data_IF_998973370661
#
_entry.id   IF_998973370661
#
_cell.length_a   1.000
_cell.length_b   1.000
_cell.length_c   1.000
_cell.angle_alpha   90.00
_cell.angle_beta   90.00
_cell.angle_gamma   90.00
#
_symmetry.space_group_name_H-M   'P 1'
#
loop_
_entity.id
_entity.type
_entity.pdbx_description
1 polymer ?
#
# COMPACT_ATOMS: atom_id res chain seq x y z
N UNK A 1 8.67 31.17 19.55
CA UNK A 1 8.94 30.26 18.19
C UNK A 1 7.76 29.65 17.76
N UNK A 2 7.95 30.17 16.32
CA UNK A 2 7.06 29.61 15.25
C UNK A 2 6.89 28.12 15.36
N UNK A 3 5.35 27.78 15.89
CA UNK A 3 5.47 26.10 15.38
C UNK A 3 5.16 26.34 13.55
N UNK A 4 6.61 25.19 13.68
CA UNK A 4 6.71 24.24 12.08
C UNK A 4 5.24 23.73 11.97
N UNK A 5 4.99 24.24 10.61
CA UNK A 5 3.57 23.78 9.89
C UNK A 5 3.73 22.10 9.89
N UNK A 6 2.98 21.77 9.98
CA UNK A 6 2.83 19.82 10.06
C UNK A 6 3.42 19.73 8.22
N UNK A 7 4.25 19.61 7.84
CA UNK A 7 4.22 19.20 6.32
C UNK A 7 3.60 17.97 5.74
N UNK A 8 3.63 17.68 6.72
CA UNK A 8 2.38 16.27 5.73
C UNK A 8 0.62 16.49 5.21
N UNK A 9 0.64 15.91 4.63
CA UNK A 9 -1.18 15.75 4.15
C UNK A 9 -1.66 14.46 4.09
N UNK A 10 -3.06 14.59 4.25
CA UNK A 10 -4.15 13.72 4.65
C UNK A 10 -3.55 12.66 3.84
N UNK A 11 -3.79 11.38 4.22
CA UNK A 11 -3.53 10.12 3.34
C UNK A 11 -4.66 10.08 1.98
N UNK A 12 -4.92 9.76 1.22
CA UNK A 12 -5.84 9.28 0.50
C UNK A 12 -6.98 8.34 0.99
N UNK A 13 -6.66 7.44 1.21
CA UNK A 13 -7.07 6.58 2.53
C UNK A 13 -7.84 7.14 3.18
N UNK A 14 -7.68 8.05 4.32
CA UNK A 14 -8.36 8.89 5.29
C UNK A 14 -9.96 8.84 4.63
N UNK A 15 -9.80 9.56 3.18
CA UNK A 15 -11.25 9.93 2.97
C UNK A 15 -12.02 8.76 2.38
N UNK A 16 -11.57 7.46 2.13
CA UNK A 16 -11.99 6.34 1.93
C UNK A 16 -12.38 5.76 3.35
N UNK A 17 -12.16 5.74 4.20
CA UNK A 17 -12.69 5.95 5.69
C UNK A 17 -13.06 6.01 6.24
N UNK A 18 -13.34 7.63 6.26
CA UNK A 18 -14.66 8.53 6.13
C UNK A 18 -16.23 8.69 5.60
N UNK A 19 -15.90 8.09 4.16
CA UNK A 19 -16.88 7.27 3.45
C UNK A 19 -17.69 5.74 4.10
N UNK A 20 -16.84 5.15 4.32
CA UNK A 20 -17.05 3.99 5.03
C UNK A 20 -17.83 4.14 6.41
N UNK A 21 -17.22 5.14 7.68
CA UNK A 21 -17.62 5.27 8.79
C UNK A 21 -18.87 6.18 8.64
N UNK A 22 -19.14 6.74 7.81
CA UNK A 22 -20.75 7.39 7.34
C UNK A 22 -21.25 5.93 7.15
N UNK A 23 -21.29 4.79 6.71
CA UNK A 23 -22.16 3.82 6.65
C UNK A 23 -22.52 3.57 7.51
N UNK A 24 -21.69 3.03 8.88
CA UNK A 24 -21.73 2.43 10.37
C UNK A 24 -22.64 2.62 10.74
N UNK A 25 -23.59 3.80 10.90
CA UNK A 25 -24.95 4.14 11.01
C UNK A 25 -25.94 3.88 10.76
N UNK A 26 -26.03 3.92 9.62
CA UNK A 26 -27.01 3.30 8.29
C UNK A 26 -26.96 1.88 8.39
N UNK A 27 -26.10 0.70 9.07
CA UNK A 27 -25.72 -0.54 9.08
C UNK A 27 -25.84 -0.98 10.22
N UNK A 28 -26.03 -0.02 11.44
CA UNK A 28 -25.28 -0.41 12.83
C UNK A 28 -26.18 -0.34 13.72
N UNK A 29 -27.34 1.24 12.95
CA UNK A 29 -28.15 1.99 14.17
C UNK A 29 -27.27 2.53 15.04
N UNK A 30 -26.20 2.71 15.01
CA UNK A 30 -25.56 3.61 16.07
C UNK A 30 -24.37 4.23 15.29
N UNK A 31 -24.22 5.56 15.66
CA UNK A 31 -22.65 6.21 15.59
C UNK A 31 -22.09 5.57 15.70
N UNK A 32 -20.57 6.35 15.13
CA UNK A 32 -19.04 5.46 15.13
C UNK A 32 -18.77 5.94 17.16
N UNK A 33 -18.68 7.32 17.39
CA UNK A 33 -18.59 7.66 18.72
C UNK A 33 -19.35 6.78 19.93
N UNK A 34 -20.84 6.58 19.27
CA UNK A 34 -21.59 5.67 20.12
C UNK A 34 -21.18 4.47 20.36
N UNK A 35 -20.55 3.65 19.55
CA UNK A 35 -20.00 2.44 19.41
C UNK A 35 -18.83 2.95 19.85
N UNK A 36 -17.68 3.36 19.56
CA UNK A 36 -16.64 3.64 20.85
C UNK A 36 -16.56 3.71 22.13
N UNK A 37 -17.67 4.64 22.94
CA UNK A 37 -18.31 4.65 24.18
C UNK A 37 -18.46 3.00 24.52
N UNK A 38 -19.03 2.93 23.67
CA UNK A 38 -20.38 1.36 24.22
C UNK A 38 -18.94 0.56 24.59
N UNK A 39 -18.02 0.56 23.74
CA UNK A 39 -16.63 -0.54 23.63
C UNK A 39 -15.41 0.00 24.73
N UNK A 40 -15.53 1.12 25.19
CA UNK A 40 -14.70 1.46 26.26
C UNK A 40 -15.79 1.49 27.47
N UNK A 41 -17.03 1.35 27.37
CA UNK A 41 -17.84 1.44 29.00
C UNK A 41 -17.63 -0.26 29.35
N UNK A 42 -17.94 -0.73 27.79
CA UNK A 42 -18.38 -2.75 28.55
C UNK A 42 -17.58 -3.69 27.79
N UNK A 43 -16.85 -2.85 27.04
CA UNK A 43 -16.12 -4.07 26.15
C UNK A 43 -14.56 -4.32 26.85
N UNK A 44 -14.52 -5.74 26.48
CA UNK A 44 -13.43 -6.37 26.53
C UNK A 44 -12.14 -5.47 26.63
N UNK A 45 -10.82 -5.77 27.70
CA UNK A 45 -9.94 -4.52 27.69
C UNK A 45 -8.89 -4.84 26.18
N UNK A 46 -8.87 -6.10 25.81
CA UNK A 46 -7.96 -5.95 24.35
C UNK A 46 -8.59 -6.07 23.37
N UNK A 47 -7.69 -5.47 22.21
CA UNK A 47 -8.56 -5.15 21.19
C UNK A 47 -8.85 -6.25 20.21
N UNK A 48 -8.10 -7.50 20.30
CA UNK A 48 -8.67 -8.51 19.90
C UNK A 48 -10.04 -9.36 20.50
N UNK A 49 -10.50 -9.56 21.58
CA UNK A 49 -11.38 -10.01 22.25
C UNK A 49 -12.88 -8.60 21.73
N UNK A 50 -12.31 -7.37 22.28
CA UNK A 50 -13.53 -6.01 21.57
C UNK A 50 -13.69 -6.35 20.09
N UNK A 51 -13.01 -6.86 19.58
CA UNK A 51 -13.37 -7.07 17.85
C UNK A 51 -13.93 -8.72 18.04
N UNK A 52 -13.57 -9.66 18.53
CA UNK A 52 -14.78 -10.76 19.14
C UNK A 52 -16.14 -10.50 19.21
N UNK A 53 -15.93 -9.90 20.44
CA UNK A 53 -17.32 -9.33 21.31
C UNK A 53 -18.12 -8.27 20.02
N UNK A 54 -17.75 -7.25 19.42
CA UNK A 54 -18.57 -6.79 18.68
C UNK A 54 -19.24 -7.49 17.55
N UNK A 55 -18.61 -8.98 16.94
CA UNK A 55 -18.96 -9.92 16.15
C UNK A 55 -20.18 -10.38 16.76
N UNK A 56 -19.79 -10.82 18.05
CA UNK A 56 -20.38 -12.04 18.56
C UNK A 56 -22.26 -11.86 19.07
N UNK A 57 -21.95 -10.62 19.73
CA UNK A 57 -22.47 -9.72 20.75
C UNK A 57 -24.09 -8.93 19.79
N UNK A 58 -23.05 -8.05 19.09
CA UNK A 58 -23.30 -6.88 18.23
C UNK A 58 -23.61 -7.72 16.71
N UNK A 59 -23.40 -8.55 16.46
CA UNK A 59 -23.80 -8.93 15.30
C UNK A 59 -22.80 -7.91 13.91
N UNK A 60 -22.14 -7.37 14.52
CA UNK A 60 -20.86 -6.65 13.61
C UNK A 60 -20.52 -6.92 12.99
N UNK A 61 -20.28 -6.84 11.09
CA UNK A 61 -19.25 -6.90 9.93
C UNK A 61 -17.72 -7.16 10.84
N UNK A 62 -17.15 -8.47 10.33
CA UNK A 62 -15.60 -8.09 10.43
C UNK A 62 -14.83 -6.56 10.28
N UNK A 63 -15.38 -6.04 8.91
CA UNK A 63 -14.92 -4.34 9.15
C UNK A 63 -14.90 -3.47 9.52
N UNK A 64 -16.13 -3.14 10.42
CA UNK A 64 -16.73 -2.74 11.09
C UNK A 64 -16.15 -3.22 12.80
N UNK A 65 -16.68 -4.37 12.77
CA UNK A 65 -16.21 -4.62 14.16
C UNK A 65 -14.12 -4.19 14.65
N UNK A 66 -13.66 -4.53 13.60
CA UNK A 66 -12.25 -4.11 13.51
C UNK A 66 -12.04 -2.83 13.58
N UNK A 67 -12.79 -1.36 13.21
CA UNK A 67 -12.88 -0.50 13.25
C UNK A 67 -13.31 0.06 14.16
N UNK A 68 -14.04 -0.44 14.98
CA UNK A 68 -14.62 0.33 16.21
C UNK A 68 -13.80 -0.18 16.87
N UNK A 69 -13.54 -1.80 16.93
CA UNK A 69 -12.41 -1.78 18.36
C UNK A 69 -11.13 -1.17 18.19
N UNK A 70 -10.38 -0.85 16.96
CA UNK A 70 -9.16 0.13 17.10
C UNK A 70 -8.99 1.50 17.37
N UNK A 71 -10.43 1.94 16.82
CA UNK A 71 -10.52 3.49 17.35
C UNK A 71 -11.02 3.57 18.96
N UNK A 72 -11.19 2.39 19.76
CA UNK A 72 -12.01 2.57 21.26
C UNK A 72 -10.51 2.46 21.75
N UNK A 73 -9.69 1.42 21.11
CA UNK A 73 -8.74 1.64 21.66
C UNK A 73 -7.20 2.90 21.88
N UNK A 74 -7.71 3.45 20.39
CA UNK A 74 -7.00 4.29 20.35
C UNK A 74 -5.76 4.32 19.59
N UNK A 75 -5.69 3.62 18.94
CA UNK A 75 -4.67 2.68 17.80
C UNK A 75 -5.01 2.95 16.42
N UNK A 76 -6.01 3.09 15.59
CA UNK A 76 -6.37 3.72 14.67
C UNK A 76 -5.56 4.12 13.61
N UNK A 77 -4.19 3.82 12.77
CA UNK A 77 -3.79 4.19 12.25
C UNK A 77 -4.32 5.47 11.45
N UNK A 78 -5.45 5.19 10.88
CA UNK A 78 -6.06 6.79 10.03
C UNK A 78 -6.54 7.60 10.64
N UNK A 79 -6.58 7.56 12.36
CA UNK A 79 -7.66 8.61 12.58
C UNK A 79 -8.86 8.54 12.50
N UNK A 80 -10.13 9.64 13.04
CA UNK A 80 -11.33 10.08 13.02
C UNK A 80 -11.76 11.35 12.05
N UNK A 81 -10.50 12.05 12.24
CA UNK A 81 -10.28 12.66 11.59
C UNK A 81 -9.15 13.79 10.45
N UNK A 82 -9.05 14.59 9.95
CA UNK A 82 -7.94 14.82 9.30
C UNK A 82 -6.87 15.55 10.35
N UNK A 83 -7.30 16.20 11.13
CA UNK A 83 -6.97 17.29 12.31
C UNK A 83 -6.04 15.40 12.94
N UNK A 84 -6.71 14.85 13.19
CA UNK A 84 -6.47 13.46 14.46
C UNK A 84 -5.01 12.78 13.81
N UNK A 85 -5.78 12.53 12.23
CA UNK A 85 -4.46 11.67 11.22
C UNK A 85 -2.86 12.39 11.05
N UNK A 86 -3.34 14.19 10.85
CA UNK A 86 -2.35 15.22 10.90
C UNK A 86 -1.29 14.92 12.01
N UNK A 87 -2.40 14.70 13.44
CA UNK A 87 -0.98 14.42 14.75
C UNK A 87 -0.85 13.39 15.05
N UNK A 88 -1.52 12.26 14.40
CA UNK A 88 -0.66 10.96 14.38
C UNK A 88 0.64 10.51 13.71
N UNK A 89 0.44 11.22 12.49
CA UNK A 89 1.05 11.49 11.01
C UNK A 89 2.83 11.65 11.82
N UNK A 90 2.25 12.98 12.41
CA UNK A 90 3.94 13.53 13.41
C UNK A 90 4.65 12.53 14.26
N UNK A 91 3.38 11.96 15.55
CA UNK A 91 3.52 10.93 16.05
C UNK A 91 4.58 9.62 15.95
N UNK A 92 3.77 9.03 14.74
CA UNK A 92 4.56 8.27 13.76
C UNK A 92 5.97 7.91 13.18
N UNK A 93 5.80 9.26 12.45
CA UNK A 93 7.60 9.60 12.17
C UNK A 93 8.30 9.60 13.34
N UNK A 94 8.13 10.17 14.43
CA UNK A 94 9.10 10.47 15.49
C UNK A 94 9.04 8.87 15.96
N UNK A 95 8.44 8.06 15.98
CA UNK A 95 8.29 6.95 16.86
C UNK A 95 9.16 5.75 15.92
N UNK A 96 8.89 6.08 14.46
CA UNK A 96 9.74 5.55 13.55
C UNK A 96 11.35 5.85 13.75
N UNK A 97 11.90 7.02 14.24
CA UNK A 97 13.13 7.42 14.31
C UNK A 97 13.86 7.56 15.90
N UNK A 98 13.01 7.34 16.30
CA UNK A 98 13.75 6.43 17.93
C UNK A 98 14.36 5.77 17.93
N UNK A 99 15.08 5.64 19.71
CA UNK A 99 15.58 4.97 19.76
C UNK A 99 16.52 4.03 19.37
N UNK A 100 17.54 3.48 18.61
CA UNK A 100 18.32 2.79 17.92
C UNK A 100 18.20 3.62 16.27
N UNK A 101 17.00 4.08 16.15
CA UNK A 101 16.49 4.47 14.97
C UNK A 101 17.02 5.85 14.37
N UNK A 102 17.32 6.96 15.70
CA UNK A 102 17.57 8.07 15.86
C UNK A 102 18.38 8.92 15.28
N UNK A 103 19.36 8.09 14.91
CA UNK A 103 20.36 8.68 14.17
C UNK A 103 19.80 8.90 12.73
N UNK A 104 19.00 8.13 11.93
CA UNK A 104 18.17 8.46 10.57
C UNK A 104 17.81 8.89 10.48
N UNK A 105 17.15 10.11 11.37
CA UNK A 105 16.36 11.26 11.23
C UNK A 105 16.59 12.11 10.37
N UNK A 106 18.02 12.41 10.10
CA UNK A 106 18.58 13.45 9.15
C UNK A 106 18.56 13.30 7.84
N UNK A 107 18.78 11.49 7.60
CA UNK A 107 18.38 10.99 6.58
C UNK A 107 16.97 11.78 5.95
N UNK A 108 16.08 11.21 6.86
CA UNK A 108 14.61 11.83 6.59
C UNK A 108 14.13 12.96 6.22
N UNK A 109 14.70 13.68 7.08
CA UNK A 109 14.67 14.99 6.83
C UNK A 109 14.92 15.94 5.67
N UNK A 110 15.92 14.98 5.19
CA UNK A 110 16.60 15.46 4.31
C UNK A 110 15.80 14.95 2.74
N UNK A 111 15.37 14.39 2.90
CA UNK A 111 14.30 13.23 1.92
C UNK A 111 13.21 14.23 2.01
N UNK A 112 12.72 14.53 2.91
CA UNK A 112 11.46 15.30 3.21
C UNK A 112 11.53 16.53 2.27
N UNK A 113 12.45 17.03 2.58
CA UNK A 113 12.92 18.60 1.83
C UNK A 113 13.28 18.36 0.58
N UNK A 114 13.92 17.51 -0.22
CA UNK A 114 13.97 17.04 -1.58
C UNK A 114 12.95 16.76 -2.14
N UNK A 115 11.92 16.00 -1.51
CA UNK A 115 10.58 15.51 -2.11
C UNK A 115 9.74 16.10 -2.26
N UNK A 116 9.22 17.31 -0.93
CA UNK A 116 8.25 18.69 -1.18
C UNK A 116 9.19 19.87 -2.31
N UNK A 117 10.17 19.49 -2.40
CA UNK A 117 10.62 20.58 -3.27
C UNK A 117 10.73 20.57 -4.84
N UNK A 118 9.90 18.80 -5.01
CA UNK A 118 9.68 18.79 -6.46
C UNK A 118 8.72 19.45 -7.39
N UNK A 119 6.89 20.07 -6.25
CA UNK A 119 6.45 19.91 -7.06
C UNK A 119 5.28 20.37 -5.71
N UNK A 120 4.56 21.70 -5.96
CA UNK A 120 3.50 21.58 -5.47
C UNK A 120 2.08 20.94 -4.91
N UNK A 121 2.36 20.01 -6.24
CA UNK A 121 1.13 18.60 -5.66
C UNK A 121 1.97 17.92 -4.92
N UNK A 122 3.01 17.71 -4.75
CA UNK A 122 3.36 16.49 -3.67
C UNK A 122 2.77 16.88 -2.53
N UNK A 123 2.02 15.44 -1.69
CA UNK A 123 1.12 15.06 -0.61
C UNK A 123 2.67 13.99 -0.05
N UNK A 124 2.82 14.45 1.12
CA UNK A 124 3.30 13.61 2.14
C UNK A 124 2.88 12.61 3.26
N UNK A 125 2.51 11.26 3.33
CA UNK A 125 0.95 11.44 4.10
C UNK A 125 2.13 10.08 5.13
N UNK A 126 2.74 10.58 6.21
CA UNK A 126 3.14 9.05 6.84
C UNK A 126 2.20 7.94 7.32
N UNK A 127 2.42 6.91 7.40
CA UNK A 127 2.21 5.76 7.77
C UNK A 127 2.64 5.32 8.98
N UNK A 128 2.36 4.14 9.53
CA UNK A 128 3.32 3.15 11.21
C UNK A 128 4.97 3.41 10.05
N UNK A 129 4.75 2.35 9.27
CA UNK A 129 5.83 1.57 9.34
C UNK A 129 7.14 2.47 7.58
N UNK A 130 6.18 3.60 7.08
CA UNK A 130 6.74 4.11 6.01
C UNK A 130 5.98 5.44 6.13
N UNK A 131 6.94 6.66 4.99
CA UNK A 131 6.52 7.56 4.69
C UNK A 131 6.48 7.88 3.14
N UNK A 132 4.86 6.98 2.83
CA UNK A 132 4.51 7.46 1.32
C UNK A 132 5.11 9.29 0.51
N UNK A 133 5.26 9.37 -0.32
CA UNK A 133 5.17 10.74 -1.82
C UNK A 133 4.18 10.49 -2.38
N UNK A 134 3.28 11.36 -2.55
CA UNK A 134 2.09 11.40 -3.68
C UNK A 134 1.83 12.37 -4.37
N UNK A 135 1.83 12.15 -5.39
CA UNK A 135 1.17 13.13 -6.55
C UNK A 135 -0.35 12.96 -6.98
N UNK A 136 -1.04 12.11 -7.67
CA UNK A 136 -2.13 11.48 -7.91
C UNK A 136 -1.93 10.07 -7.36
N UNK A 137 -0.62 9.05 -7.14
CA UNK A 137 -0.16 7.98 -7.06
C UNK A 137 0.95 8.44 -6.04
N UNK A 138 1.32 6.99 -5.46
CA UNK A 138 2.67 7.22 -4.54
C UNK A 138 4.05 6.95 -5.66
N UNK A 139 4.71 8.33 -5.87
CA UNK A 139 5.94 8.01 -6.53
C UNK A 139 7.00 7.59 -5.69
N UNK A 140 7.14 7.69 -4.37
CA UNK A 140 8.14 7.10 -3.53
C UNK A 140 7.75 7.03 -2.35
N UNK A 141 8.55 5.69 -1.36
CA UNK A 141 8.03 5.67 -0.12
C UNK A 141 9.58 5.96 0.82
N UNK A 142 9.64 6.19 1.74
CA UNK A 142 10.80 6.21 2.70
C UNK A 142 10.62 5.14 3.75
N UNK A 143 11.51 4.13 3.99
CA UNK A 143 11.25 3.09 4.81
C UNK A 143 12.32 3.15 5.92
N UNK A 144 11.89 2.70 6.99
CA UNK A 144 13.22 2.34 8.13
C UNK A 144 13.10 0.82 8.30
N UNK A 145 13.65 0.36 7.32
CA UNK A 145 13.76 -1.27 7.01
C UNK A 145 14.78 -1.75 7.83
N UNK A 146 16.29 -0.73 8.35
CA UNK A 146 17.15 -1.57 9.16
C UNK A 146 17.63 -0.37 10.45
N UNK A 147 18.04 -0.55 11.41
CA UNK A 147 18.71 0.51 12.81
C UNK A 147 19.96 1.27 11.49
N UNK A 148 20.06 1.20 10.27
CA UNK A 148 21.50 1.54 9.91
C UNK A 148 21.30 2.49 8.43
N UNK A 149 20.37 2.20 8.00
CA UNK A 149 20.06 2.64 6.83
C UNK A 149 18.29 3.34 6.98
N UNK A 150 18.32 4.47 6.16
CA UNK A 150 16.77 4.59 5.51
C UNK A 150 16.85 3.80 3.90
N UNK A 151 15.96 3.04 3.30
CA UNK A 151 15.66 2.38 2.17
C UNK A 151 14.51 3.68 1.38
N UNK A 152 15.14 4.13 0.34
CA UNK A 152 14.51 5.15 -0.59
C UNK A 152 13.83 4.32 -1.67
N UNK A 153 11.81 3.64 -1.48
CA UNK A 153 11.64 2.83 -2.62
C UNK A 153 10.90 3.82 -3.62
N UNK A 154 11.22 3.64 -4.82
CA UNK A 154 10.84 4.57 -5.67
C UNK A 154 9.83 3.62 -7.08
N UNK A 155 9.07 4.38 -7.36
CA UNK A 155 8.30 4.26 -8.77
C UNK A 155 8.97 3.89 -9.85
N UNK A 156 9.25 3.46 -10.29
CA UNK A 156 10.05 4.24 -11.93
C UNK A 156 9.79 2.88 -12.98
N UNK A 157 8.54 2.48 -12.86
CA UNK A 157 8.38 1.20 -13.75
C UNK A 157 9.36 0.79 -14.20
N UNK A 158 9.80 0.10 -15.43
CA UNK A 158 10.59 -0.54 -16.20
C UNK A 158 12.25 0.05 -16.22
N UNK A 159 12.12 1.04 -15.80
CA UNK A 159 14.07 2.24 -15.66
C UNK A 159 14.82 0.48 -15.10
N UNK A 160 16.00 0.26 -15.85
CA UNK A 160 16.35 -0.16 -15.75
C UNK A 160 17.77 0.10 -14.31
N UNK A 161 17.96 -0.42 -13.08
CA UNK A 161 18.90 -0.53 -12.12
C UNK A 161 20.19 -0.47 -12.54
N UNK A 162 20.61 0.80 -12.22
CA UNK A 162 22.09 1.20 -12.15
C UNK A 162 22.63 2.32 -11.26
N UNK A 163 23.93 2.32 -11.01
CA UNK A 163 25.15 2.56 -9.65
C UNK A 163 24.13 1.91 -8.72
N UNK A 164 23.57 2.95 -7.49
CA UNK A 164 22.79 2.40 -6.15
C UNK A 164 21.45 1.84 -6.06
N UNK A 165 20.73 2.21 -7.30
CA UNK A 165 19.60 1.69 -7.53
C UNK A 165 19.30 0.51 -7.88
N UNK A 166 18.68 -0.41 -7.16
CA UNK A 166 18.30 -1.92 -7.21
C UNK A 166 16.75 -2.06 -7.35
N UNK A 167 16.88 -3.50 -8.51
CA UNK A 167 15.03 -4.02 -8.89
C UNK A 167 14.77 -4.32 -7.27
N UNK A 168 13.62 -4.39 -6.82
CA UNK A 168 13.32 -4.84 -5.69
C UNK A 168 12.32 -5.80 -5.68
N UNK A 169 11.90 -7.25 -5.37
CA UNK A 169 10.96 -8.15 -5.46
C UNK A 169 9.93 -7.17 -4.85
N UNK A 170 8.67 -7.05 -5.34
CA UNK A 170 7.77 -6.41 -4.63
C UNK A 170 6.43 -7.69 -5.10
N UNK A 171 5.14 -7.71 -4.12
CA UNK A 171 4.31 -8.34 -4.36
C UNK A 171 3.31 -8.16 -5.92
N UNK A 172 2.77 -8.98 -6.27
CA UNK A 172 2.51 -8.61 -7.83
C UNK A 172 1.61 -7.18 -7.89
N UNK A 173 1.51 -5.91 -8.21
CA UNK A 173 1.08 -4.93 -8.60
C UNK A 173 1.66 -3.75 -7.81
N UNK A 174 2.39 -3.75 -6.87
CA UNK A 174 3.04 -2.88 -6.21
C UNK A 174 3.91 -1.66 -7.46
N UNK A 175 3.78 -0.77 -7.19
CA UNK A 175 4.24 0.01 -8.40
C UNK A 175 5.96 0.89 -7.91
N UNK A 176 6.16 0.68 -6.63
CA UNK A 176 7.07 0.79 -6.15
C UNK A 176 8.15 -0.06 -6.05
N UNK A 177 8.95 -0.60 -7.57
CA UNK A 177 9.41 -1.44 -7.56
C UNK A 177 10.99 -1.36 -7.86
N UNK A 178 11.44 -0.34 -7.41
CA UNK A 178 12.92 -0.12 -7.11
C UNK A 178 13.26 0.66 -5.52
N UNK A 179 14.90 0.46 -4.81
CA UNK A 179 15.30 1.04 -4.39
C UNK A 179 16.95 2.07 -4.12
N UNK A 180 16.76 2.41 -3.38
CA UNK A 180 17.92 2.71 -2.84
C UNK A 180 18.05 2.80 -1.58
N UNK A 181 19.26 2.01 -0.76
CA UNK A 181 19.62 2.17 0.51
C UNK A 181 20.38 3.45 0.54
N UNK A 182 20.21 4.09 1.67
CA UNK A 182 20.94 5.56 2.02
C UNK A 182 21.48 5.10 3.48
N UNK A 183 22.32 5.19 4.20
CA UNK A 183 23.22 5.09 5.40
C UNK A 183 23.76 6.43 6.11
N UNK A 184 23.81 7.53 5.19
CA UNK A 184 24.01 9.17 5.32
C UNK A 184 22.91 10.05 4.48
N UNK A 185 23.48 11.29 5.42
CA UNK A 185 22.92 12.48 4.87
C UNK A 185 23.58 13.23 3.41
N UNK A 186 24.88 12.58 3.37
CA UNK A 186 25.98 12.98 2.21
C UNK A 186 25.67 11.93 1.38
N UNK A 187 25.18 10.90 1.40
CA UNK A 187 24.85 9.75 0.04
C UNK A 187 23.17 10.32 -0.29
N UNK A 188 22.81 11.60 0.04
CA UNK A 188 21.69 12.03 -1.20
C UNK A 188 22.43 13.37 -1.92
N UNK A 189 22.84 12.45 -2.80
CA UNK A 189 23.69 13.35 -3.98
C UNK A 189 22.69 13.29 -5.36
N UNK A 190 23.35 13.81 -6.22
CA UNK A 190 23.07 14.09 -7.87
C UNK A 190 22.13 12.50 -7.72
N UNK A 191 22.46 11.33 -7.70
CA UNK A 191 22.02 10.19 -8.16
C UNK A 191 20.62 10.10 -7.43
N UNK A 192 20.68 10.57 -6.37
CA UNK A 192 19.28 10.26 -5.41
C UNK A 192 18.27 11.19 -5.90
N UNK A 193 18.64 12.22 -6.19
CA UNK A 193 17.99 13.67 -6.51
C UNK A 193 17.28 13.31 -7.93
N UNK A 194 18.08 12.92 -9.16
CA UNK A 194 17.93 12.41 -10.03
C UNK A 194 16.80 11.05 -10.21
N UNK A 195 17.00 9.90 -9.12
CA UNK A 195 15.79 9.30 -9.44
C UNK A 195 14.66 9.63 -8.62
N UNK A 196 14.84 10.42 -7.69
CA UNK A 196 13.74 11.04 -6.96
C UNK A 196 12.84 11.61 -7.45
N UNK A 197 13.18 12.48 -8.73
CA UNK A 197 12.55 13.57 -9.95
C UNK A 197 11.95 12.43 -10.67
N UNK A 198 12.92 11.36 -11.23
CA UNK A 198 12.24 11.02 -12.46
C UNK A 198 10.86 9.85 -12.04
N UNK A 199 11.25 9.25 -10.45
CA UNK A 199 10.12 8.89 -10.06
C UNK A 199 8.84 9.61 -9.96
N UNK A 200 9.31 10.95 -9.54
CA UNK A 200 7.53 12.17 -9.19
C UNK A 200 7.32 12.35 -11.14
N UNK A 201 8.21 12.43 -11.83
CA UNK A 201 7.99 12.43 -13.15
C UNK A 201 7.39 11.61 -14.11
N UNK A 202 7.42 10.24 -13.84
CA UNK A 202 7.27 9.13 -14.03
C UNK A 202 5.61 9.04 -13.03
N UNK A 203 5.30 9.46 -12.27
CA UNK A 203 4.41 9.51 -11.01
C UNK A 203 2.66 9.14 -11.35
N UNK A 204 2.20 9.81 -12.70
CA UNK A 204 0.98 9.36 -13.00
C UNK A 204 1.73 8.05 -14.59
N UNK A 205 2.51 8.42 -14.99
CA UNK A 205 2.60 7.11 -16.28
C UNK A 205 3.17 5.97 -15.59
N UNK A 206 4.19 5.52 -14.98
CA UNK A 206 4.60 4.52 -13.92
C UNK A 206 3.27 3.74 -13.98
N UNK A 207 1.99 3.80 -13.90
CA UNK A 207 0.85 3.38 -13.78
C UNK A 207 0.85 2.24 -14.83
N UNK A 208 1.21 2.43 -16.19
CA UNK A 208 1.43 1.73 -17.52
C UNK A 208 2.70 0.61 -16.72
N UNK A 209 1.69 -0.18 -16.14
CA UNK A 209 2.33 -1.59 -16.09
C UNK A 209 3.06 -2.39 -17.81
N UNK A 210 3.59 -2.57 -18.09
CA UNK A 210 3.76 -4.06 -19.20
C UNK A 210 3.13 -5.02 -18.47
N UNK A 211 1.90 -4.97 -19.58
CA UNK A 211 1.00 -6.04 -19.33
C UNK A 211 1.55 -7.12 -19.90
N UNK A 212 2.12 -8.10 -19.29
CA UNK A 212 2.89 -9.47 -20.32
C UNK A 212 1.40 -9.67 -20.49
N UNK A 213 2.06 -9.43 -22.20
CA UNK A 213 1.13 -9.86 -23.15
C UNK A 213 1.69 -11.28 -23.88
N UNK A 214 2.55 -11.87 -23.80
CA UNK A 214 3.06 -13.46 -23.92
C UNK A 214 2.03 -14.10 -23.10
N UNK A 215 1.74 -14.98 -23.75
CA UNK A 215 0.59 -16.00 -23.04
C UNK A 215 1.93 -17.06 -22.73
N UNK A 216 2.44 -17.77 -21.77
CA UNK A 216 2.79 -18.76 -22.02
C UNK A 216 1.80 -20.23 -22.33
N UNK A 217 2.89 -21.36 -22.93
CA UNK A 217 2.45 -22.22 -24.01
C UNK A 217 1.60 -23.26 -23.28
N UNK A 218 1.66 -23.17 -22.18
CA UNK A 218 1.03 -23.85 -21.00
C UNK A 218 -0.90 -23.52 -20.84
N UNK A 219 -0.94 -22.12 -20.53
CA UNK A 219 -1.55 -21.48 -20.78
C UNK A 219 -2.44 -21.51 -21.97
N UNK A 220 -1.64 -21.38 -22.92
CA UNK A 220 -2.43 -21.16 -24.32
C UNK A 220 -2.79 -22.58 -25.02
N UNK A 221 -1.95 -23.47 -24.49
CA UNK A 221 -2.65 -24.86 -24.48
C UNK A 221 -3.74 -25.57 -23.99
N UNK A 222 -4.07 -24.92 -22.69
CA UNK A 222 -4.88 -25.42 -22.00
C UNK A 222 -6.03 -24.57 -22.23
N UNK A 223 -6.31 -22.95 -22.34
CA UNK A 223 -7.25 -22.46 -22.91
C UNK A 223 -7.70 -23.00 -24.54
N UNK A 224 -6.81 -23.67 -25.19
CA UNK A 224 -7.41 -24.45 -26.50
C UNK A 224 -8.14 -25.35 -26.13
N UNK A 225 -7.89 -25.86 -25.02
CA UNK A 225 -8.70 -27.19 -24.84
C UNK A 225 -9.67 -26.95 -23.50
N UNK A 226 -10.55 -25.79 -23.14
CA UNK A 226 -11.46 -25.24 -22.50
C UNK A 226 -11.81 -24.29 -23.32
N UNK A 227 -13.12 -24.19 -23.98
CA UNK A 227 -13.49 -23.16 -25.01
C UNK A 227 -14.48 -22.34 -23.72
N UNK A 228 -15.34 -22.32 -22.83
CA UNK A 228 -15.51 -21.51 -21.70
C UNK A 228 -14.69 -20.33 -21.59
N UNK A 229 -13.34 -21.38 -20.53
CA UNK A 229 -12.54 -20.39 -20.12
C UNK A 229 -11.79 -19.51 -21.73
N UNK A 230 -11.41 -19.92 -22.83
CA UNK A 230 -10.96 -19.01 -23.83
C UNK A 230 -12.04 -18.20 -23.86
N UNK A 231 -13.40 -18.25 -23.85
CA UNK A 231 -14.17 -17.26 -24.45
C UNK A 231 -14.15 -16.25 -23.47
N UNK A 232 -14.13 -16.91 -21.70
CA UNK A 232 -14.43 -15.63 -21.01
C UNK A 232 -12.88 -14.91 -20.88
N UNK A 233 -11.55 -15.43 -21.07
CA UNK A 233 -10.23 -14.74 -21.16
C UNK A 233 -10.47 -13.67 -22.45
N UNK A 234 -10.87 -14.13 -23.40
CA UNK A 234 -10.95 -12.99 -24.40
C UNK A 234 -11.07 -11.88 -24.11
N UNK A 235 -12.87 -11.75 -23.18
CA UNK A 235 -13.49 -10.78 -22.98
C UNK A 235 -12.61 -10.26 -22.04
N UNK A 236 -11.31 -10.12 -21.68
CA UNK A 236 -10.62 -9.48 -20.10
C UNK A 236 -10.06 -8.54 -20.64
N UNK A 237 -10.06 -7.21 -20.12
CA UNK A 237 -9.43 -6.19 -20.35
C UNK A 237 -7.41 -6.35 -20.14
N UNK A 238 -6.72 -5.97 -20.91
CA UNK A 238 -5.25 -6.25 -20.94
C UNK A 238 -4.91 -6.53 -19.52
N UNK A 239 -4.58 -5.61 -18.22
CA UNK A 239 -4.44 -5.85 -17.44
C UNK A 239 -4.86 -6.63 -16.88
N UNK A 240 -5.95 -7.17 -16.37
CA UNK A 240 -6.54 -8.78 -15.94
C UNK A 240 -5.88 -9.90 -16.69
N UNK A 241 -5.79 -9.80 -18.30
CA UNK A 241 -5.24 -11.14 -19.01
C UNK A 241 -3.78 -10.97 -18.45
N UNK A 242 -2.90 -9.91 -17.93
CA UNK A 242 -1.89 -9.57 -17.86
C UNK A 242 -1.31 -10.64 -16.08
N UNK A 243 -2.32 -9.91 -15.47
CA UNK A 243 -2.68 -10.94 -14.14
C UNK A 243 -2.19 -12.67 -14.19
N UNK A 244 -3.27 -13.05 -15.39
CA UNK A 244 -2.99 -14.21 -15.40
C UNK A 244 -1.81 -15.26 -16.21
N UNK A 245 -1.70 -14.36 -16.94
CA UNK A 245 -0.40 -14.04 -17.44
C UNK A 245 1.05 -14.57 -16.29
N UNK A 246 0.99 -13.49 -15.90
CA UNK A 246 1.95 -13.22 -14.59
C UNK A 246 2.14 -14.51 -13.40
N UNK A 247 0.89 -14.60 -13.32
CA UNK A 247 0.84 -16.00 -11.99
C UNK A 247 1.33 -16.83 -12.85
N UNK A 248 0.84 -17.46 -13.94
CA UNK A 248 1.32 -18.59 -14.29
C UNK A 248 2.94 -18.38 -14.68
N UNK A 249 3.65 -17.39 -15.82
CA UNK A 249 4.74 -17.00 -15.45
C UNK A 249 5.55 -16.85 -14.36
N UNK A 250 5.06 -16.63 -13.59
CA UNK A 250 6.16 -16.59 -11.79
C UNK A 250 6.42 -18.02 -11.32
N UNK A 251 5.59 -18.78 -11.87
CA UNK A 251 6.21 -20.19 -11.37
C UNK A 251 6.90 -20.91 -12.17
N UNK A 252 8.02 -20.97 -11.14
CA UNK A 252 9.75 -21.60 -11.28
C UNK A 252 9.54 -23.28 -11.62
N UNK A 253 9.11 -24.14 -11.12
CA UNK A 253 8.69 -25.09 -10.80
C UNK A 253 7.40 -25.47 -11.95
N UNK A 254 7.50 -26.62 -12.71
CA UNK A 254 7.00 -27.11 -13.72
C UNK A 254 5.35 -27.34 -12.77
N UNK A 255 5.94 -28.35 -11.98
CA UNK A 255 4.45 -28.68 -11.62
C UNK A 255 3.52 -27.73 -10.68
N UNK A 256 4.53 -26.53 -9.96
CA UNK A 256 3.32 -25.56 -9.55
C UNK A 256 2.99 -24.55 -10.78
N UNK A 257 3.31 -24.34 -11.87
CA UNK A 257 3.06 -23.94 -12.99
C UNK A 257 1.61 -24.64 -13.45
N UNK A 258 1.59 -26.09 -13.57
CA UNK A 258 0.37 -27.05 -14.07
C UNK A 258 -0.42 -26.88 -12.97
N UNK A 259 -0.16 -26.73 -11.56
CA UNK A 259 -1.65 -26.59 -10.62
C UNK A 259 -1.44 -24.86 -10.89
N UNK A 260 -0.79 -24.01 -10.88
CA UNK A 260 -1.46 -22.54 -11.18
C UNK A 260 -1.98 -22.57 -12.61
N UNK A 261 -2.22 -23.62 -13.69
CA UNK A 261 -3.34 -23.69 -14.86
C UNK A 261 -4.21 -23.95 -14.50
N UNK A 262 -4.31 -25.28 -14.13
CA UNK A 262 -4.91 -25.82 -13.73
C UNK A 262 -6.45 -25.07 -12.82
N UNK A 263 -6.14 -24.44 -11.81
CA UNK A 263 -6.62 -23.13 -11.29
C UNK A 263 -7.35 -22.31 -12.08
N UNK A 264 -6.23 -21.83 -12.59
CA UNK A 264 -6.83 -20.63 -14.06
C UNK A 264 -7.66 -21.29 -14.88
N UNK A 265 -8.03 -21.99 -15.17
CA UNK A 265 -8.92 -22.66 -15.96
C UNK A 265 -10.04 -22.71 -15.44
N UNK A 266 -10.23 -23.79 -14.26
CA UNK A 266 -11.65 -23.67 -13.53
C UNK A 266 -11.93 -22.54 -13.56
N UNK A 267 -11.25 -21.25 -13.05
CA UNK A 267 -11.35 -19.92 -12.09
C UNK A 267 -12.08 -18.88 -13.66
N UNK A 268 -11.50 -19.18 -14.58
CA UNK A 268 -12.13 -18.24 -15.89
C UNK A 268 -13.55 -18.86 -16.60
N UNK A 269 -13.27 -20.37 -16.18
CA UNK A 269 -14.38 -21.16 -16.67
C UNK A 269 -15.98 -20.79 -15.85
N UNK A 270 -15.48 -20.40 -15.09
CA UNK A 270 -16.31 -19.47 -13.78
C UNK A 270 -16.53 -18.22 -13.77
N UNK A 271 -16.27 -17.81 -14.68
CA UNK A 271 -16.41 -16.41 -14.84
C UNK A 271 -15.43 -15.49 -14.33
N UNK A 272 -14.91 -15.84 -13.40
CA UNK A 272 -13.47 -15.01 -12.41
C UNK A 272 -13.04 -13.96 -12.99
N UNK A 273 -12.69 -13.09 -12.64
CA UNK A 273 -11.79 -11.81 -13.41
C UNK A 273 -10.43 -12.00 -12.57
N UNK A 274 -10.16 -12.94 -11.21
CA UNK A 274 -8.87 -12.63 -10.19
C UNK A 274 -8.47 -14.13 -10.51
N UNK A 275 -7.02 -13.81 -10.06
CA UNK A 275 -6.66 -15.30 -9.20
C UNK A 275 -6.71 -15.44 -7.68
N UNK A 276 -7.70 -15.13 -7.25
CA UNK A 276 -7.74 -15.01 -6.13
C UNK A 276 -9.25 -15.47 -5.89
#
# INVERSE_FOLDING_TARGET
MARKRNPYSVHPAVAMMRSQVEKVEEKTGRTLPQWIELVRKRGPAGEKERRAWLAKEHGLQRSFAWWIAERASGTSPWGGSDEEYLEQAVRSVDAQYSGPKAALRPIYDRLLELGLSLGKDVRVSPCETMVPFFRKYAFAEVHTSTNTRVDLHLALGDAKPSGRLEKIRTPSGERVGHRIGISSPGEIDGEVERWLRAAYEAGDEARRREVPSEIPAELAAALKGNAKARAFFGTLAPGQKGEWIRFIAEARKPETRAKRVARAMDRLAAGKKTTY
#
